data_IF_570691230907
#
_entry.id   IF_570691230907
#
_cell.length_a   1.000
_cell.length_b   1.000
_cell.length_c   1.000
_cell.angle_alpha   90.00
_cell.angle_beta   90.00
_cell.angle_gamma   90.00
#
_symmetry.space_group_name_H-M   'P 1'
#
loop_
_entity.id
_entity.type
_entity.pdbx_description
1 polymer ?
#
# COMPACT_ATOMS: atom_id res chain seq x y z
N UNK A 1 31.92 -4.32 -21.71
CA UNK A 1 32.30 -4.55 -19.95
C UNK A 1 32.17 -5.54 -19.51
N UNK A 2 32.79 -6.53 -18.89
CA UNK A 2 32.48 -7.33 -18.18
C UNK A 2 32.23 -6.50 -16.44
N UNK A 3 30.52 -7.37 -16.64
CA UNK A 3 30.35 -6.56 -15.23
C UNK A 3 31.04 -7.42 -13.75
N UNK A 4 31.77 -6.48 -13.42
CA UNK A 4 32.66 -7.34 -12.28
C UNK A 4 31.69 -7.58 -10.89
N UNK A 5 32.20 -9.04 -10.77
CA UNK A 5 31.00 -9.83 -10.23
C UNK A 5 30.98 -9.08 -8.19
N UNK A 6 30.00 -9.21 -7.77
CA UNK A 6 29.91 -8.60 -6.48
C UNK A 6 31.22 -9.06 -5.62
N UNK A 7 31.74 -10.41 -5.47
CA UNK A 7 32.84 -10.14 -5.17
C UNK A 7 33.78 -9.73 -5.53
N UNK A 8 34.07 -9.56 -6.48
CA UNK A 8 35.29 -8.41 -7.21
C UNK A 8 35.28 -6.99 -6.18
N UNK A 9 34.09 -6.31 -6.65
CA UNK A 9 33.93 -5.17 -5.89
C UNK A 9 34.24 -5.09 -4.26
N UNK A 10 33.68 -6.04 -3.59
CA UNK A 10 34.03 -6.34 -2.29
C UNK A 10 35.28 -6.29 -1.63
N UNK A 11 36.30 -7.16 -2.77
CA UNK A 11 37.87 -7.03 -2.69
C UNK A 11 38.43 -6.03 -2.47
N UNK A 12 38.15 -5.32 -3.65
CA UNK A 12 38.60 -3.82 -4.19
C UNK A 12 37.95 -2.69 -2.77
N UNK A 13 36.88 -3.15 -2.64
CA UNK A 13 36.68 -1.94 -1.14
C UNK A 13 37.56 -2.34 0.06
N UNK A 14 37.57 -4.09 0.20
CA UNK A 14 38.51 -4.17 1.22
C UNK A 14 40.02 -4.61 0.95
N UNK A 15 40.40 -4.04 -0.06
CA UNK A 15 42.27 -3.77 -0.34
C UNK A 15 42.17 -1.94 -0.31
N UNK A 16 41.49 -1.46 -0.61
CA UNK A 16 41.35 0.21 -0.80
C UNK A 16 41.32 0.51 0.92
N UNK A 17 40.25 0.06 1.37
CA UNK A 17 39.93 0.66 3.23
C UNK A 17 40.89 -0.04 3.65
N UNK A 18 41.39 -1.18 3.73
CA UNK A 18 42.35 -2.04 4.29
C UNK A 18 41.87 -2.01 6.35
N UNK A 19 42.38 -1.52 7.09
CA UNK A 19 41.85 -1.71 8.26
C UNK A 19 40.28 -1.16 8.52
N UNK A 20 40.19 0.15 7.62
CA UNK A 20 38.75 0.71 7.99
C UNK A 20 37.59 -0.17 7.23
N UNK A 21 38.03 -1.44 6.90
CA UNK A 21 36.83 -1.94 5.83
C UNK A 21 35.71 -2.65 6.82
N UNK A 22 36.04 -2.92 8.20
CA UNK A 22 35.41 -3.53 9.08
C UNK A 22 34.01 -2.42 9.06
N UNK A 23 34.81 -0.90 9.39
CA UNK A 23 34.04 0.24 9.62
C UNK A 23 32.85 0.46 8.56
N UNK A 24 32.96 0.00 7.18
CA UNK A 24 32.24 -0.08 5.86
C UNK A 24 31.10 -0.93 5.91
N UNK A 25 31.86 -2.19 6.54
CA UNK A 25 30.28 -2.85 5.64
C UNK A 25 29.47 -3.40 7.04
N UNK A 26 30.37 -2.85 8.28
CA UNK A 26 29.30 -3.09 9.70
C UNK A 26 27.88 -2.19 9.49
N UNK A 27 28.17 -0.82 8.80
CA UNK A 27 26.97 -0.15 8.53
C UNK A 27 25.82 -0.85 7.61
N UNK A 28 26.69 -1.23 6.44
CA UNK A 28 25.86 -1.63 5.14
C UNK A 28 25.11 -2.83 5.60
N UNK A 29 25.52 -3.50 6.45
CA UNK A 29 25.66 -4.74 6.90
C UNK A 29 23.92 -4.52 7.56
N UNK A 30 23.71 -3.45 8.82
CA UNK A 30 23.10 -2.88 9.40
C UNK A 30 21.51 -2.34 8.52
N UNK A 31 22.20 -1.40 7.48
CA UNK A 31 21.20 -0.72 6.70
C UNK A 31 20.71 -1.71 5.50
N UNK A 32 21.34 -2.90 5.14
CA UNK A 32 20.44 -3.96 4.22
C UNK A 32 19.75 -4.58 5.19
N UNK A 33 20.09 -4.52 6.33
CA UNK A 33 19.40 -5.22 7.29
C UNK A 33 18.14 -4.40 8.01
N UNK A 34 17.86 -3.50 7.27
CA UNK A 34 16.88 -2.61 7.99
C UNK A 34 16.83 -1.97 9.52
N UNK A 35 18.28 -2.06 10.03
CA UNK A 35 18.91 -1.86 11.83
C UNK A 35 18.98 -0.44 11.58
N UNK A 36 19.40 0.35 10.63
CA UNK A 36 19.63 1.99 10.65
C UNK A 36 18.71 2.77 9.39
N UNK A 37 18.67 3.98 9.48
CA UNK A 37 17.83 4.74 8.96
C UNK A 37 18.85 5.37 7.57
N UNK A 38 18.88 5.49 6.17
CA UNK A 38 19.17 6.04 5.07
C UNK A 38 20.66 7.39 5.75
N UNK A 39 20.08 8.21 6.20
CA UNK A 39 20.85 9.63 7.06
C UNK A 39 21.58 8.91 8.02
N UNK A 40 21.41 8.48 8.85
CA UNK A 40 22.42 7.57 9.31
C UNK A 40 23.72 6.58 9.00
N UNK A 41 22.86 6.13 7.94
CA UNK A 41 23.89 5.06 6.85
C UNK A 41 25.23 5.99 6.16
N UNK A 42 24.62 7.40 5.71
CA UNK A 42 24.89 7.98 4.74
C UNK A 42 26.06 9.00 5.54
N UNK A 43 25.66 8.98 6.57
CA UNK A 43 26.47 9.99 7.98
C UNK A 43 27.79 8.95 8.24
N UNK A 44 27.60 7.49 8.13
CA UNK A 44 28.33 6.50 8.77
C UNK A 44 29.83 6.60 7.29
N UNK A 45 28.87 6.36 6.30
CA UNK A 45 29.61 6.47 5.16
C UNK A 45 30.61 7.41 4.84
N UNK A 46 30.23 8.78 5.35
CA UNK A 46 31.10 10.07 4.85
C UNK A 46 32.54 9.81 5.63
N UNK A 47 32.44 9.21 6.76
CA UNK A 47 33.59 8.79 7.27
C UNK A 47 34.51 8.25 7.47
N UNK A 48 34.11 7.36 6.56
CA UNK A 48 35.02 5.84 5.77
C UNK A 48 35.18 6.54 4.11
N UNK A 49 34.34 6.96 3.23
CA UNK A 49 34.50 7.28 1.69
C UNK A 49 35.39 8.55 1.59
N UNK A 50 36.72 8.66 2.22
CA UNK A 50 37.19 9.86 1.97
C UNK A 50 37.80 10.11 -0.02
N UNK A 51 37.90 8.97 -1.00
CA UNK A 51 38.26 9.26 -1.78
C UNK A 51 37.02 8.86 -2.60
N UNK A 52 36.99 9.79 -4.18
CA UNK A 52 36.17 9.21 -4.98
C UNK A 52 35.89 7.77 -5.55
N UNK A 53 36.69 7.57 -5.75
CA UNK A 53 37.06 6.01 -6.34
C UNK A 53 36.50 5.17 -5.36
N UNK A 54 36.31 5.19 -3.86
CA UNK A 54 36.06 4.54 -2.79
C UNK A 54 34.59 4.87 -2.82
N UNK A 55 33.66 6.06 -3.20
CA UNK A 55 32.15 6.34 -3.95
C UNK A 55 31.52 5.64 -5.11
N UNK A 56 32.93 5.47 -6.16
CA UNK A 56 32.30 4.69 -7.52
C UNK A 56 31.96 3.09 -6.99
N UNK A 57 33.34 2.42 -6.13
CA UNK A 57 33.04 1.22 -5.77
C UNK A 57 31.62 1.05 -4.95
N UNK A 58 31.29 2.19 -4.14
CA UNK A 58 30.52 1.88 -3.09
C UNK A 58 28.62 1.92 -3.93
N UNK A 59 28.86 3.14 -4.67
CA UNK A 59 27.63 3.18 -6.17
C UNK A 59 27.51 1.54 -6.76
N UNK A 60 28.80 1.14 -7.31
CA UNK A 60 28.25 0.07 -7.92
C UNK A 60 28.34 -0.69 -6.98
N UNK A 61 28.82 -1.61 -6.00
CA UNK A 61 28.45 -2.32 -5.30
C UNK A 61 26.81 -2.31 -4.48
N UNK A 62 26.21 -1.36 -4.46
CA UNK A 62 24.41 -0.86 -3.86
C UNK A 62 23.95 -1.45 -5.39
N UNK A 63 23.93 -0.62 -7.07
CA UNK A 63 23.55 -1.03 -7.52
C UNK A 63 23.78 -2.80 -7.70
N UNK A 64 24.59 -3.56 -7.93
CA UNK A 64 24.72 -4.91 -7.96
C UNK A 64 23.96 -5.88 -6.98
N UNK A 65 24.13 -5.42 -5.49
CA UNK A 65 23.09 -5.95 -4.49
C UNK A 65 21.43 -5.79 -4.94
N UNK A 66 20.92 -4.33 -5.95
CA UNK A 66 20.13 -4.28 -5.67
C UNK A 66 19.58 -4.42 -6.73
N UNK A 67 20.18 -4.64 -8.08
CA UNK A 67 19.77 -5.04 -9.14
C UNK A 67 19.52 -6.42 -9.58
N UNK A 68 20.17 -7.35 -8.06
CA UNK A 68 19.84 -8.71 -8.56
C UNK A 68 18.97 -9.00 -7.65
N UNK A 69 18.34 -8.35 -6.61
CA UNK A 69 16.98 -8.17 -5.83
C UNK A 69 15.60 -7.85 -6.97
N UNK A 70 15.87 -7.18 -8.15
CA UNK A 70 14.98 -6.64 -9.02
C UNK A 70 14.32 -7.39 -10.17
N UNK A 71 15.47 -9.09 -10.18
CA UNK A 71 14.49 -9.97 -10.96
C UNK A 71 12.71 -10.35 -10.97
N UNK A 72 12.10 -9.87 -10.30
CA UNK A 72 10.73 -10.20 -10.36
C UNK A 72 9.94 -9.21 -11.61
N UNK A 73 10.26 -8.29 -12.93
CA UNK A 73 9.62 -7.58 -13.43
C UNK A 73 10.37 -8.58 -14.80
N UNK A 74 9.49 -9.27 -15.79
CA UNK A 74 9.82 -9.70 -16.88
C UNK A 74 10.29 -8.33 -17.47
N UNK A 75 11.52 -8.73 -17.90
CA UNK A 75 12.05 -7.84 -19.01
C UNK A 75 11.97 -7.29 -20.56
N UNK A 76 10.41 -8.09 -20.94
CA UNK A 76 9.95 -8.00 -21.93
C UNK A 76 8.83 -7.32 -21.94
N UNK A 77 8.82 -5.77 -22.69
CA UNK A 77 7.68 -5.64 -22.98
C UNK A 77 6.56 -6.46 -23.85
N UNK A 78 5.14 -6.87 -23.49
CA UNK A 78 4.84 -7.62 -24.52
C UNK A 78 4.86 -7.09 -25.55
N UNK A 79 5.27 -8.21 -26.73
CA UNK A 79 4.88 -8.32 -28.35
C UNK A 79 3.82 -7.00 -28.54
N UNK A 80 4.13 -6.07 -29.44
CA UNK A 80 3.35 -4.47 -30.16
C UNK A 80 1.92 -5.67 -30.27
N UNK A 81 1.18 -5.72 -29.74
CA UNK A 81 -0.41 -6.18 -29.99
C UNK A 81 -0.77 -4.81 -30.06
N UNK A 82 -1.64 -4.85 -31.48
CA UNK A 82 -2.04 -3.79 -31.98
C UNK A 82 -3.01 -2.36 -31.25
N UNK A 83 -2.19 -1.44 -31.02
CA UNK A 83 -2.73 -0.86 -30.16
C UNK A 83 -4.43 -0.44 -30.10
N UNK A 84 -5.47 -0.70 -29.04
CA UNK A 84 -6.44 -0.47 -29.22
C UNK A 84 -6.58 0.99 -29.37
N UNK A 85 -7.95 0.84 -30.37
CA UNK A 85 -8.18 2.63 -31.03
C UNK A 85 -8.88 3.59 -29.81
N UNK A 86 -8.22 4.32 -30.06
CA UNK A 86 -7.99 5.49 -28.33
C UNK A 86 -9.43 6.04 -27.98
N UNK A 87 -9.97 5.46 -27.00
CA UNK A 87 -10.88 5.34 -26.07
C UNK A 87 -11.11 6.78 -25.56
N UNK A 88 -11.54 8.02 -26.13
CA UNK A 88 -11.83 9.20 -25.54
C UNK A 88 -12.10 9.04 -24.19
N UNK A 89 -11.31 9.94 -23.60
CA UNK A 89 -11.81 9.77 -21.91
C UNK A 89 -13.54 10.03 -21.53
N UNK A 90 -14.01 9.24 -21.19
CA UNK A 90 -14.95 9.22 -20.90
C UNK A 90 -14.81 10.09 -19.24
N UNK A 91 -15.63 11.05 -19.28
CA UNK A 91 -15.38 12.27 -18.32
C UNK A 91 -16.28 11.10 -17.16
N UNK A 92 -15.62 10.50 -15.98
CA UNK A 92 -16.10 9.80 -14.43
C UNK A 92 -17.24 11.01 -14.16
N UNK A 93 -18.39 11.02 -14.47
CA UNK A 93 -19.59 11.63 -13.71
C UNK A 93 -20.12 10.24 -13.01
N UNK A 94 -19.85 10.41 -11.85
CA UNK A 94 -20.53 9.31 -10.50
C UNK A 94 -22.48 9.18 -10.96
N UNK A 95 -22.45 8.24 -12.39
CA UNK A 95 -23.65 8.16 -12.32
C UNK A 95 -23.50 6.42 -12.11
N UNK A 96 -23.49 5.71 -11.44
CA UNK A 96 -24.12 4.05 -10.79
C UNK A 96 -25.81 3.86 -11.41
N UNK A 97 -25.20 3.20 -12.35
CA UNK A 97 -26.48 2.66 -13.30
C UNK A 97 -27.11 1.45 -12.45
N UNK A 98 -28.53 1.35 -12.85
CA UNK A 98 -29.26 -0.40 -11.90
C UNK A 98 -28.24 -1.57 -12.23
N UNK A 99 -27.25 -2.08 -11.65
CA UNK A 99 -26.39 -3.32 -11.65
C UNK A 99 -25.16 -3.04 -11.33
N UNK A 100 -25.04 -1.76 -10.68
CA UNK A 100 -24.27 -2.12 -9.72
C UNK A 100 -24.41 -2.65 -8.13
N UNK A 101 -25.21 -3.66 -8.35
CA UNK A 101 -25.13 -4.76 -7.37
C UNK A 101 -24.06 -4.75 -6.23
N UNK A 102 -23.94 -4.24 -5.27
CA UNK A 102 -22.81 -4.40 -4.57
C UNK A 102 -22.28 -6.00 -4.22
N UNK A 103 -22.30 -6.80 -5.37
CA UNK A 103 -21.63 -8.34 -5.48
C UNK A 103 -20.37 -7.96 -5.80
N UNK A 104 -19.63 -8.59 -4.70
CA UNK A 104 -18.30 -8.73 -3.97
C UNK A 104 -17.34 -9.55 -5.09
N UNK A 105 -18.14 -9.42 -6.57
CA UNK A 105 -17.58 -10.11 -7.82
C UNK A 105 -17.14 -8.87 -8.72
N UNK A 106 -16.48 -7.75 -8.61
CA UNK A 106 -15.80 -6.86 -9.14
C UNK A 106 -14.49 -8.02 -10.26
N UNK A 107 -15.32 -7.31 -11.64
CA UNK A 107 -13.79 -7.40 -12.85
C UNK A 107 -12.72 -7.44 -12.31
N UNK A 108 -12.59 -6.01 -11.90
CA UNK A 108 -11.12 -5.87 -11.35
C UNK A 108 -10.11 -6.62 -10.59
N UNK A 109 -11.11 -7.35 -9.63
CA UNK A 109 -10.50 -8.22 -8.49
C UNK A 109 -10.20 -9.61 -8.96
N UNK A 110 -11.00 -9.55 -10.09
CA UNK A 110 -11.09 -10.96 -10.61
C UNK A 110 -9.64 -10.93 -11.59
N UNK A 111 -9.59 -9.73 -12.32
CA UNK A 111 -7.75 -10.23 -13.02
C UNK A 111 -6.90 -9.55 -12.24
N UNK A 112 -6.74 -8.80 -10.97
CA UNK A 112 -6.08 -8.84 -10.21
C UNK A 112 -5.73 -10.04 -9.65
N UNK A 113 -5.97 -11.32 -9.42
CA UNK A 113 -6.77 -12.02 -8.35
C UNK A 113 -6.01 -13.26 -9.56
N UNK A 114 -5.76 -12.99 -11.02
CA UNK A 114 -5.17 -13.83 -12.10
C UNK A 114 -3.75 -13.46 -12.10
N UNK A 115 -3.48 -12.05 -12.11
CA UNK A 115 -1.82 -11.81 -12.14
C UNK A 115 -1.56 -11.95 -10.90
N UNK A 116 -1.95 -12.51 -9.89
CA UNK A 116 -1.47 -13.28 -8.97
C UNK A 116 -0.92 -14.74 -9.27
N UNK A 117 0.44 -14.95 -8.97
CA UNK A 117 0.94 -16.38 -9.52
C UNK A 117 0.27 -17.76 -8.37
N UNK A 118 0.07 -18.42 -9.13
CA UNK A 118 -0.63 -20.13 -8.39
C UNK A 118 -0.23 -20.35 -7.09
N UNK A 119 1.25 -20.17 -6.07
CA UNK A 119 1.16 -20.09 -5.18
C UNK A 119 0.80 -19.07 -4.11
N UNK A 120 0.51 -17.57 -4.63
CA UNK A 120 0.13 -17.06 -3.54
C UNK A 120 -1.66 -16.97 -3.58
N UNK A 121 -2.40 -17.40 -5.37
CA UNK A 121 -3.73 -17.86 -4.88
C UNK A 121 -3.96 -18.90 -4.15
N UNK A 122 -2.78 -19.94 -4.29
CA UNK A 122 -3.36 -20.79 -3.10
C UNK A 122 -3.14 -21.31 -1.81
N UNK A 123 -2.61 -20.08 -1.23
CA UNK A 123 -2.37 -19.46 0.22
C UNK A 123 -3.38 -18.51 0.78
N UNK A 124 -3.79 -17.79 -0.38
CA UNK A 124 -5.00 -16.56 -0.16
C UNK A 124 -6.37 -17.72 0.02
N UNK A 125 -6.58 -18.59 -1.31
CA UNK A 125 -7.76 -19.63 -0.50
C UNK A 125 -7.59 -20.32 0.58
N UNK A 126 -6.27 -20.43 0.93
CA UNK A 126 -6.35 -21.37 2.40
C UNK A 126 -6.61 -20.29 3.38
N UNK A 127 -6.90 -19.17 3.69
CA UNK A 127 -7.22 -18.56 4.66
C UNK A 127 -8.68 -18.32 4.86
N UNK A 128 -8.66 -18.60 6.45
CA UNK A 128 -10.49 -18.76 6.70
C UNK A 128 -11.00 -17.79 6.66
N UNK A 129 -12.67 -17.99 5.63
CA UNK A 129 -13.40 -16.68 5.01
C UNK A 129 -14.02 -16.17 6.67
N UNK A 130 -13.22 -15.30 6.96
CA UNK A 130 -14.15 -14.26 8.15
C UNK A 130 -15.57 -13.56 7.44
N UNK A 131 -16.48 -14.19 8.25
CA UNK A 131 -17.72 -13.83 7.64
C UNK A 131 -17.72 -12.26 7.55
N UNK A 132 -18.39 -11.38 6.35
CA UNK A 132 -18.18 -10.48 6.32
C UNK A 132 -19.14 -9.76 7.32
N UNK A 133 -18.77 -8.79 8.75
CA UNK A 133 -19.05 -8.31 9.74
C UNK A 133 -20.72 -7.84 9.34
N UNK A 134 -21.98 -7.86 10.28
CA UNK A 134 -23.09 -7.73 10.07
C UNK A 134 -23.69 -6.59 10.15
N UNK A 135 -22.10 -5.62 10.62
CA UNK A 135 -22.84 -4.23 11.39
C UNK A 135 -22.35 -3.21 10.27
N UNK A 136 -22.56 -2.08 10.71
CA UNK A 136 -22.59 -0.61 9.59
C UNK A 136 -21.39 -0.48 9.65
N UNK A 137 -20.50 -0.44 8.60
CA UNK A 137 -18.76 0.48 8.83
C UNK A 137 -19.12 1.46 8.60
N UNK A 138 -18.60 1.80 9.83
CA UNK A 138 -18.37 3.22 10.39
C UNK A 138 -17.37 4.14 9.87
N UNK A 139 -16.76 3.60 8.95
CA UNK A 139 -15.74 3.98 7.94
C UNK A 139 -16.30 4.86 6.77
N UNK A 140 -17.47 3.89 6.40
CA UNK A 140 -18.63 4.15 4.99
C UNK A 140 -19.67 5.02 5.29
N UNK A 141 -20.60 4.97 6.67
CA UNK A 141 -22.05 4.99 6.90
C UNK A 141 -22.03 6.84 7.37
N UNK A 142 -21.90 7.92 7.14
CA UNK A 142 -21.91 8.99 7.07
C UNK A 142 -22.97 9.33 8.70
N UNK A 143 -24.18 8.43 8.76
CA UNK A 143 -25.12 8.80 9.53
C UNK A 143 -24.31 8.41 10.44
N UNK A 144 -23.95 6.95 11.19
CA UNK A 144 -23.13 6.39 12.35
C UNK A 144 -21.98 7.84 12.51
N UNK A 145 -21.21 7.91 12.18
CA UNK A 145 -20.24 9.01 12.17
C UNK A 145 -20.66 10.17 12.69
N UNK A 146 -21.39 10.85 12.50
CA UNK A 146 -21.27 12.84 12.77
C UNK A 146 -22.45 12.98 13.83
N UNK A 147 -23.71 12.19 13.85
CA UNK A 147 -24.92 12.63 14.39
C UNK A 147 -25.24 12.11 15.86
N UNK A 148 -24.55 10.82 16.39
CA UNK A 148 -25.27 9.95 17.57
C UNK A 148 -26.53 9.76 17.64
N UNK A 149 -27.02 9.66 16.32
CA UNK A 149 -28.63 9.40 15.80
C UNK A 149 -28.46 7.70 15.41
N UNK A 150 -28.94 7.06 16.12
CA UNK A 150 -29.04 5.79 15.99
C UNK A 150 -29.98 5.23 15.19
N UNK A 151 -29.88 4.60 13.92
CA UNK A 151 -30.91 4.28 13.22
C UNK A 151 -31.52 3.41 13.98
N UNK A 152 -32.80 3.52 14.24
CA UNK A 152 -33.58 1.98 15.05
C UNK A 152 -34.05 1.52 13.40
N UNK A 153 -34.40 -0.06 13.79
CA UNK A 153 -34.65 -0.62 12.35
C UNK A 153 -36.34 -0.20 12.07
N UNK A 154 -36.59 -0.22 10.97
CA UNK A 154 -37.89 0.22 10.82
C UNK A 154 -38.95 -1.26 11.29
N UNK A 155 -39.18 -0.84 12.42
CA UNK A 155 -40.04 -1.61 12.65
C UNK A 155 -41.33 -2.48 11.67
N UNK A 156 -41.18 -3.23 11.10
CA UNK A 156 -41.80 -3.85 9.87
C UNK A 156 -43.05 -3.71 9.86
N UNK A 157 -43.42 -2.34 9.76
CA UNK A 157 -45.80 -2.17 9.52
C UNK A 157 -45.51 -1.47 8.21
N UNK A 158 -46.62 -2.25 7.56
CA UNK A 158 -46.92 -2.44 5.93
C UNK A 158 -46.68 -0.45 5.91
N UNK A 159 -46.75 0.19 4.41
CA UNK A 159 -46.79 1.44 4.11
C UNK A 159 -48.28 1.64 4.21
N UNK A 160 -48.42 3.45 4.83
CA UNK A 160 -49.49 3.90 5.47
C UNK A 160 -50.32 3.83 6.38
N UNK A 161 -49.52 3.05 7.26
CA UNK A 161 -49.78 2.65 8.68
C UNK A 161 -49.39 4.09 9.52
N UNK A 162 -48.97 5.40 8.92
CA UNK A 162 -48.46 6.24 10.24
C UNK A 162 -49.00 7.83 9.54
N UNK A 163 -49.83 8.37 10.87
CA UNK A 163 -50.56 9.80 10.63
C UNK A 163 -49.10 10.66 10.17
N UNK A 164 -49.04 11.65 9.51
CA UNK A 164 -48.60 12.45 9.18
C UNK A 164 -48.06 13.53 10.30
N UNK A 165 -46.82 13.59 10.99
CA UNK A 165 -46.06 14.25 11.68
C UNK A 165 -46.20 15.32 11.52
N UNK A 166 -46.63 16.42 12.46
CA UNK A 166 -46.26 17.84 12.37
C UNK A 166 -44.98 18.57 12.38
N UNK A 167 -44.67 19.03 11.52
CA UNK A 167 -43.30 19.70 11.57
C UNK A 167 -43.30 21.27 12.19
N UNK A 168 -43.46 20.79 13.92
CA UNK A 168 -43.32 22.42 15.01
C UNK A 168 -43.18 21.75 16.05
N UNK A 169 -42.04 22.60 16.81
CA UNK A 169 -41.53 22.59 17.94
C UNK A 169 -40.72 21.20 18.09
N UNK A 170 -39.08 21.84 18.71
CA UNK A 170 -39.06 22.49 19.56
C UNK A 170 -37.25 23.03 19.11
N UNK A 171 -37.06 24.33 19.18
CA UNK A 171 -35.71 24.83 19.66
C UNK A 171 -35.67 25.09 20.90
N UNK A 172 -34.87 24.59 21.76
CA UNK A 172 -34.75 25.24 23.14
C UNK A 172 -33.69 24.62 23.56
N UNK A 173 -32.79 25.43 24.07
CA UNK A 173 -31.48 25.63 24.47
C UNK A 173 -30.59 24.60 25.30
N UNK A 174 -29.88 24.53 25.50
CA UNK A 174 -28.78 23.41 26.72
C UNK A 174 -29.05 23.81 28.49
N UNK A 175 -29.32 22.80 28.92
CA UNK A 175 -28.50 23.08 30.44
C UNK A 175 -28.14 22.43 30.71
N UNK A 176 -27.18 22.70 30.88
CA UNK A 176 -25.58 22.14 32.01
C UNK A 176 -26.27 21.75 33.49
N UNK A 177 -26.18 20.99 33.66
CA UNK A 177 -26.35 20.18 35.46
C UNK A 177 -25.34 20.08 35.57
N UNK A 178 -24.15 20.64 36.64
CA UNK A 178 -22.75 19.52 37.42
C UNK A 178 -23.64 19.06 38.44
N UNK A 179 -22.23 17.94 38.97
CA UNK A 179 -22.83 17.08 39.44
C UNK A 179 -22.75 17.72 41.55
N UNK A 180 -23.15 17.27 42.02
CA UNK A 180 -22.66 16.96 43.79
C UNK A 180 -22.75 15.28 43.94
#
# INVERSE_FOLDING_TARGET
MSLSSTSTIKQQISSQLGPKAPAYFEPLASFVTGKISRPEFEDSLKAVLDAPNLIQLHNALIIFLFDACSFKRPLTPPPDLPKPPPRKRRRTLPYQGPGDDGSIRSERLKRWMVSIGKHERDRIAALESVPPSTGPRLDTDEIARERGVVLLPERGEPPGSRLAGNDNSLAQRPAYRRPD
#
